data_IF_057310702982
#
_entry.id   IF_057310702982
#
_cell.length_a   1.000
_cell.length_b   1.000
_cell.length_c   1.000
_cell.angle_alpha   90.00
_cell.angle_beta   90.00
_cell.angle_gamma   90.00
#
_symmetry.space_group_name_H-M   'P 1'
#
loop_
_entity.id
_entity.type
_entity.pdbx_description
1 polymer ?
#
# COMPACT_ATOMS: atom_id res chain seq x y z
N UNK A 1 0.34 2.62 -15.28
CA UNK A 1 0.30 2.48 -14.08
C UNK A 1 0.42 0.82 -14.04
N UNK A 2 0.37 0.22 -13.28
CA UNK A 2 0.23 -1.30 -13.10
C UNK A 2 -0.98 -1.22 -12.72
N UNK A 3 -1.30 -2.43 -13.51
CA UNK A 3 -3.08 -2.80 -13.43
C UNK A 3 -3.21 -3.80 -12.00
N UNK A 4 -4.45 -3.63 -11.53
CA UNK A 4 -4.81 -4.05 -10.39
C UNK A 4 -4.22 -5.15 -9.82
N UNK A 5 -4.36 -6.03 -10.75
CA UNK A 5 -3.39 -7.25 -10.39
C UNK A 5 -2.30 -7.20 -9.86
N UNK A 6 -1.46 -6.40 -10.71
CA UNK A 6 -0.17 -6.35 -10.76
C UNK A 6 0.15 -5.33 -9.31
N UNK A 7 -0.60 -4.67 -8.61
CA UNK A 7 -0.55 -3.27 -7.94
C UNK A 7 -0.48 -4.15 -6.60
N UNK A 8 -1.90 -5.22 -6.77
CA UNK A 8 -1.68 -5.99 -5.40
C UNK A 8 -0.41 -6.91 -5.54
N UNK A 9 -0.31 -7.51 -6.16
CA UNK A 9 1.01 -8.04 -6.38
C UNK A 9 2.12 -7.59 -5.41
N UNK A 10 2.15 -6.30 -6.26
CA UNK A 10 3.52 -5.80 -5.59
C UNK A 10 3.54 -5.21 -4.03
N UNK A 11 2.30 -4.90 -3.63
CA UNK A 11 2.06 -4.48 -2.55
C UNK A 11 2.00 -6.03 -1.62
N UNK A 12 1.35 -6.86 -2.18
CA UNK A 12 1.40 -8.39 -1.46
C UNK A 12 2.65 -8.56 -0.46
N UNK A 13 3.60 -8.71 -1.96
CA UNK A 13 5.31 -8.81 -1.79
C UNK A 13 6.07 -8.25 -0.49
N UNK A 14 5.59 -6.92 -0.78
CA UNK A 14 5.88 -5.80 0.63
C UNK A 14 5.40 -5.90 2.00
N UNK A 15 3.73 -6.26 2.35
CA UNK A 15 3.25 -6.77 3.11
C UNK A 15 3.03 -7.64 3.93
N UNK A 16 3.20 -8.69 3.26
CA UNK A 16 3.20 -10.28 3.29
C UNK A 16 4.65 -11.11 3.16
N UNK A 17 5.72 -10.58 2.12
CA UNK A 17 6.56 -11.31 1.37
C UNK A 17 6.34 -12.24 0.67
N UNK A 18 4.71 -12.33 0.08
CA UNK A 18 4.30 -13.42 -0.54
C UNK A 18 3.53 -12.85 -2.08
N UNK A 19 3.35 -13.65 -2.82
CA UNK A 19 2.51 -13.07 -4.03
C UNK A 19 1.21 -12.43 -4.20
N UNK A 20 0.47 -13.17 -3.00
CA UNK A 20 -0.77 -12.82 -2.89
C UNK A 20 -1.28 -12.92 -0.94
N UNK A 21 -2.33 -12.00 -0.69
CA UNK A 21 -2.42 -11.72 0.90
C UNK A 21 -2.84 -13.30 1.45
N UNK A 22 -3.03 -13.11 2.47
CA UNK A 22 -3.29 -14.58 3.63
C UNK A 22 -4.65 -14.39 3.06
N UNK A 23 -5.48 -15.40 3.94
CA UNK A 23 -7.08 -15.46 3.97
C UNK A 23 -7.35 -14.87 4.78
N UNK A 24 -8.63 -13.75 4.24
CA UNK A 24 -9.22 -12.76 5.45
C UNK A 24 -8.60 -11.18 4.88
N UNK A 25 -7.24 -11.68 3.93
CA UNK A 25 -6.50 -9.69 4.24
C UNK A 25 -6.98 -9.34 2.47
N UNK A 26 -7.33 -10.59 1.66
CA UNK A 26 -8.12 -10.30 0.34
C UNK A 26 -8.55 -8.94 0.04
N UNK A 27 -9.77 -8.54 0.44
CA UNK A 27 -10.52 -7.32 0.08
C UNK A 27 -9.62 -6.14 0.81
N UNK A 28 -8.83 -6.46 1.86
CA UNK A 28 -8.22 -5.17 2.42
C UNK A 28 -6.84 -4.81 1.63
N UNK A 29 -6.20 -6.00 1.23
CA UNK A 29 -5.14 -5.57 0.18
C UNK A 29 -5.02 -5.40 -1.22
N UNK A 30 -6.60 -5.75 -1.55
CA UNK A 30 -7.12 -4.92 -3.01
C UNK A 30 -7.50 -3.62 -2.64
N UNK A 31 -7.85 -3.05 -1.62
CA UNK A 31 -8.65 -1.94 -1.07
C UNK A 31 -7.18 -0.89 -1.03
N UNK A 32 -5.91 -1.27 -0.16
CA UNK A 32 -4.78 -0.33 -0.16
C UNK A 32 -4.53 -0.76 -2.21
N UNK A 33 -4.16 -1.72 -2.69
CA UNK A 33 -3.46 -1.11 -3.88
C UNK A 33 -4.45 -0.30 -4.92
N UNK A 34 -5.89 -0.07 -4.81
CA UNK A 34 -6.30 0.32 -5.33
C UNK A 34 -6.11 2.06 -5.06
N UNK A 35 -6.17 2.18 -3.87
CA UNK A 35 -5.92 2.99 -3.11
C UNK A 35 -4.77 3.68 -3.35
N UNK A 36 -3.81 3.71 -3.61
CA UNK A 36 -2.53 3.66 -3.74
C UNK A 36 -1.92 4.08 -5.28
N UNK A 37 -3.13 4.16 -6.30
CA UNK A 37 -3.49 4.75 -7.50
C UNK A 37 -2.66 4.17 -8.57
N UNK A 38 -1.80 2.67 -7.90
CA UNK A 38 -0.68 1.80 -9.21
C UNK A 38 0.27 2.51 -8.89
N UNK A 39 0.67 3.31 -8.05
CA UNK A 39 1.98 3.75 -7.75
C UNK A 39 3.07 3.13 -7.16
N UNK A 40 4.04 2.63 -7.85
CA UNK A 40 4.94 1.49 -7.32
C UNK A 40 5.74 1.71 -6.00
N UNK A 41 6.39 3.17 -5.68
CA UNK A 41 6.81 3.43 -4.17
C UNK A 41 5.39 3.68 -3.08
N UNK A 42 4.34 4.16 -3.55
CA UNK A 42 3.33 4.06 -2.94
C UNK A 42 2.71 2.22 -2.38
N UNK A 43 3.06 1.31 -3.11
CA UNK A 43 2.26 0.27 -2.67
C UNK A 43 3.59 -0.32 -1.86
N UNK A 44 4.74 0.06 -2.25
CA UNK A 44 6.22 -0.58 -1.22
C UNK A 44 5.79 -0.35 0.22
N UNK A 45 6.06 1.18 0.21
CA UNK A 45 5.40 2.09 1.21
C UNK A 45 4.45 1.38 2.28
N UNK A 46 3.42 1.73 2.04
CA UNK A 46 2.22 1.06 2.41
C UNK A 46 2.17 -0.78 2.99
N UNK A 47 2.89 -1.46 1.92
CA UNK A 47 2.73 -2.76 1.96
C UNK A 47 4.16 -2.90 3.42
N UNK A 48 5.51 -1.97 3.59
CA UNK A 48 6.29 -1.92 4.59
C UNK A 48 5.44 -1.56 5.84
N UNK A 49 4.51 -0.25 6.00
CA UNK A 49 4.02 0.76 7.14
C UNK A 49 2.66 -1.01 7.79
N UNK A 50 2.52 -1.76 6.73
CA UNK A 50 1.68 -2.83 7.29
C UNK A 50 1.82 -3.94 7.59
N UNK A 51 2.37 -4.11 7.31
CA UNK A 51 3.67 -5.66 7.40
C UNK A 51 3.31 -5.79 9.03
N UNK A 52 3.48 -7.15 9.20
CA UNK A 52 3.27 -7.60 10.47
C UNK A 52 2.19 -7.39 11.39
N UNK A 53 1.02 -6.34 10.76
CA UNK A 53 0.14 -5.69 11.84
C UNK A 53 -1.18 -6.41 11.72
N UNK A 54 -1.79 -6.57 12.80
CA UNK A 54 -2.75 -7.36 12.60
C UNK A 54 -4.55 -6.95 11.93
N UNK A 55 -5.27 -7.78 11.99
CA UNK A 55 -6.45 -7.52 11.06
C UNK A 55 -7.17 -5.99 10.95
N UNK A 56 -7.57 -5.49 12.51
CA UNK A 56 -7.93 -4.75 13.23
C UNK A 56 -7.11 -3.03 12.87
N UNK A 57 -6.01 -3.09 12.88
CA UNK A 57 -5.27 -2.12 12.41
C UNK A 57 -5.51 -1.76 11.20
N UNK A 58 -5.32 -2.67 10.18
CA UNK A 58 -5.50 -2.11 8.81
C UNK A 58 -6.64 -1.83 8.63
N UNK A 59 -8.13 -2.12 8.89
CA UNK A 59 -9.16 -1.68 8.62
C UNK A 59 -8.96 0.11 9.48
N UNK A 60 -8.56 0.21 10.55
CA UNK A 60 -8.39 1.42 11.01
C UNK A 60 -7.80 2.54 10.11
N UNK A 61 -6.65 2.17 9.54
CA UNK A 61 -5.70 2.65 8.62
C UNK A 61 -6.25 3.44 7.26
N UNK A 62 -7.15 2.37 6.35
CA UNK A 62 -7.58 2.36 5.76
C UNK A 62 -8.66 3.29 5.68
N UNK A 63 -9.38 4.14 6.00
CA UNK A 63 -9.98 5.48 6.20
C UNK A 63 -8.99 6.22 6.10
N UNK A 64 -7.46 6.21 7.07
CA UNK A 64 -6.69 7.27 7.14
C UNK A 64 -5.89 7.00 6.01
N UNK A 65 -6.17 6.37 5.02
CA UNK A 65 -5.14 6.12 3.83
C UNK A 65 -6.39 6.77 2.49
N UNK A 66 -7.18 6.99 2.47
CA UNK A 66 -7.90 7.96 1.74
C UNK A 66 -7.85 8.94 1.79
N UNK A 67 -7.37 9.65 3.06
CA UNK A 67 -7.66 10.97 3.21
C UNK A 67 -5.70 11.82 3.75
N UNK A 68 -4.69 10.97 3.81
CA UNK A 68 -3.59 11.00 3.57
C UNK A 68 -2.74 10.13 3.16
N UNK A 69 -2.62 9.46 2.05
CA UNK A 69 -2.34 9.21 1.09
C UNK A 69 -1.11 10.47 0.17
N UNK A 70 -2.94 11.36 -0.51
CA UNK A 70 -2.43 12.56 -1.00
C UNK A 70 -0.42 13.06 -0.03
N UNK A 71 -0.97 13.28 1.08
CA UNK A 71 -0.13 14.36 2.05
C UNK A 71 1.15 13.67 2.29
N UNK A 72 1.40 12.25 2.94
CA UNK A 72 2.46 11.09 3.18
C UNK A 72 3.24 10.76 1.86
N UNK A 73 2.53 10.26 0.49
CA UNK A 73 3.13 9.68 -0.56
C UNK A 73 3.77 11.14 -1.05
N UNK A 74 2.96 12.08 -1.37
CA UNK A 74 3.52 13.25 -2.00
C UNK A 74 4.88 13.78 -1.28
N UNK A 75 4.98 13.87 0.21
CA UNK A 75 6.15 13.95 0.94
C UNK A 75 7.02 12.96 0.60
N UNK A 76 6.78 11.69 0.63
CA UNK A 76 7.66 10.85 0.61
C UNK A 76 8.67 10.50 -1.44
N UNK A 77 7.59 11.29 -2.29
CA UNK A 77 7.68 11.23 -3.40
C UNK A 77 8.64 12.62 -3.51
N UNK A 78 8.23 14.19 -3.04
CA UNK A 78 9.19 15.04 -2.95
C UNK A 78 10.76 14.38 -2.15
N UNK A 79 10.71 14.28 -1.24
CA UNK A 79 11.83 13.57 -0.85
C UNK A 79 12.72 13.12 -1.58
N UNK A 80 12.25 11.97 -2.54
CA UNK A 80 13.27 11.06 -3.65
C UNK A 80 13.01 12.05 -4.96
N UNK A 81 12.46 13.02 -4.98
CA UNK A 81 12.68 14.47 -5.95
C UNK A 81 13.86 14.99 -5.46
N UNK A 82 13.94 16.12 -4.49
CA UNK A 82 14.68 17.02 -4.14
C UNK A 82 16.57 16.26 -3.40
N UNK A 83 16.03 14.75 -3.80
CA UNK A 83 17.88 13.93 -3.54
C UNK A 83 18.56 13.82 -4.59
N UNK A 84 18.07 14.50 -6.33
CA UNK A 84 18.47 14.27 -7.63
C UNK A 84 19.19 15.34 -8.06
#
# INVERSE_FOLDING_TARGET
>A
MPSENLALRMFCQSAFRQNYPPVGFMELASEVAARAGGLPLGLNILGACLRARNKKYWVDMLPTLGKGLDGKIEKALRVSYDGL
#
